data_IF_164731606236
#
_entry.id   IF_164731606236
#
_cell.length_a   1.000
_cell.length_b   1.000
_cell.length_c   1.000
_cell.angle_alpha   90.00
_cell.angle_beta   90.00
_cell.angle_gamma   90.00
#
_symmetry.space_group_name_H-M   'P 1'
#
loop_
_entity.id
_entity.type
_entity.pdbx_description
1 polymer ?
#
# COMPACT_ATOMS: atom_id res chain seq x y z
N UNK A 1 -33.90 -16.59 -18.33
CA UNK A 1 -32.92 -17.39 -18.54
C UNK A 1 -31.36 -17.60 -19.45
N UNK A 2 -31.47 -18.00 -20.34
CA UNK A 2 -30.98 -18.10 -21.61
C UNK A 2 -29.23 -16.65 -21.38
N UNK A 3 -29.78 -15.11 -20.80
CA UNK A 3 -28.62 -14.60 -20.88
C UNK A 3 -28.29 -14.99 -19.62
N UNK A 4 -28.99 -15.40 -18.38
CA UNK A 4 -28.44 -15.59 -17.70
C UNK A 4 -26.99 -16.92 -17.63
N UNK A 5 -27.73 -17.91 -17.71
CA UNK A 5 -26.76 -19.04 -17.75
C UNK A 5 -25.78 -18.71 -18.82
N UNK A 6 -25.23 -17.65 -19.95
CA UNK A 6 -24.69 -17.19 -21.02
C UNK A 6 -23.67 -17.24 -20.02
N UNK A 7 -23.87 -15.87 -19.21
CA UNK A 7 -22.79 -14.93 -18.20
C UNK A 7 -22.69 -16.02 -16.89
N UNK A 8 -23.03 -16.84 -16.73
CA UNK A 8 -22.94 -17.18 -14.98
C UNK A 8 -22.74 -19.05 -15.25
N UNK A 9 -22.50 -19.71 -16.29
CA UNK A 9 -22.80 -21.05 -16.33
C UNK A 9 -24.24 -21.57 -16.21
N UNK A 10 -24.61 -22.89 -16.41
CA UNK A 10 -25.24 -23.66 -16.21
C UNK A 10 -25.55 -24.35 -15.08
N UNK A 11 -24.39 -24.69 -14.08
CA UNK A 11 -23.86 -25.19 -12.90
C UNK A 11 -24.55 -24.20 -11.59
N UNK A 12 -24.62 -22.75 -11.92
CA UNK A 12 -24.57 -21.99 -11.11
C UNK A 12 -25.67 -21.61 -10.72
N UNK A 13 -26.76 -21.77 -12.01
CA UNK A 13 -28.35 -21.03 -11.82
C UNK A 13 -29.19 -21.44 -10.19
N UNK A 14 -28.81 -22.59 -10.15
CA UNK A 14 -29.51 -23.50 -9.03
C UNK A 14 -28.87 -22.13 -7.70
N UNK A 15 -27.86 -22.60 -7.64
CA UNK A 15 -27.19 -21.60 -6.32
C UNK A 15 -28.04 -20.30 -6.42
N UNK A 16 -27.47 -19.54 -7.36
CA UNK A 16 -27.70 -18.33 -7.54
C UNK A 16 -29.30 -17.67 -6.75
N UNK A 17 -29.69 -18.92 -7.50
CA UNK A 17 -31.81 -18.12 -7.54
C UNK A 17 -31.82 -18.63 -5.92
N UNK A 18 -30.76 -19.37 -5.58
CA UNK A 18 -31.10 -19.78 -3.83
C UNK A 18 -30.91 -18.78 -2.78
N UNK A 19 -29.98 -18.49 -2.83
CA UNK A 19 -29.17 -17.37 -2.69
C UNK A 19 -29.88 -16.05 -2.77
N UNK A 20 -30.86 -15.45 -4.12
CA UNK A 20 -31.51 -14.41 -3.85
C UNK A 20 -32.67 -14.66 -3.38
N UNK A 21 -33.05 -16.03 -3.72
CA UNK A 21 -34.50 -16.50 -2.65
C UNK A 21 -34.38 -15.87 -1.26
N UNK A 22 -33.22 -16.44 -0.68
CA UNK A 22 -33.35 -16.24 1.17
C UNK A 22 -32.70 -14.81 1.17
N UNK A 23 -32.32 -13.73 0.52
CA UNK A 23 -31.90 -12.67 0.66
C UNK A 23 -32.65 -11.70 1.42
N UNK A 24 -34.07 -11.79 1.34
CA UNK A 24 -34.96 -11.24 2.17
C UNK A 24 -35.10 -11.46 3.87
N UNK A 25 -34.78 -12.72 3.51
CA UNK A 25 -34.90 -13.32 5.12
C UNK A 25 -33.70 -13.08 6.09
N UNK A 26 -32.41 -13.34 5.29
CA UNK A 26 -31.27 -12.85 5.58
C UNK A 26 -31.31 -11.87 6.04
N UNK A 27 -31.70 -10.38 5.71
CA UNK A 27 -31.74 -9.09 5.60
C UNK A 27 -32.48 -8.72 6.53
N UNK A 28 -33.55 -9.86 6.87
CA UNK A 28 -34.62 -9.51 8.26
C UNK A 28 -33.76 -10.41 9.49
N UNK A 29 -32.44 -11.27 9.21
CA UNK A 29 -32.01 -11.72 10.43
C UNK A 29 -30.62 -10.93 10.77
N UNK A 30 -30.14 -10.44 10.01
CA UNK A 30 -28.42 -10.08 10.07
C UNK A 30 -28.42 -8.67 9.94
N UNK A 31 -29.43 -7.95 9.50
CA UNK A 31 -29.41 -6.39 8.90
C UNK A 31 -29.54 -6.05 7.43
N UNK A 32 -29.29 -4.91 7.39
CA UNK A 32 -28.57 -4.42 6.16
C UNK A 32 -27.76 -5.23 5.05
N UNK A 33 -27.61 -5.11 4.00
CA UNK A 33 -27.28 -5.94 3.41
C UNK A 33 -25.16 -5.64 3.70
N UNK A 34 -25.27 -4.64 3.75
CA UNK A 34 -23.89 -4.12 4.50
C UNK A 34 -22.99 -4.68 5.38
N UNK A 35 -23.82 -5.19 6.63
CA UNK A 35 -23.62 -5.70 7.66
C UNK A 35 -23.45 -7.19 7.18
N UNK A 36 -23.34 -7.99 6.27
CA UNK A 36 -23.01 -8.91 6.40
C UNK A 36 -22.55 -9.87 4.87
N UNK A 37 -22.93 -9.07 4.10
CA UNK A 37 -22.20 -8.89 2.51
C UNK A 37 -20.67 -9.33 2.75
N UNK A 38 -20.15 -10.22 1.81
CA UNK A 38 -18.65 -10.05 1.68
C UNK A 38 -17.97 -8.81 0.63
N UNK A 39 -18.79 -8.41 0.24
CA UNK A 39 -18.53 -7.43 -0.88
C UNK A 39 -17.37 -6.11 -0.31
N UNK A 40 -17.23 -5.35 0.51
CA UNK A 40 -16.07 -4.59 1.76
C UNK A 40 -14.66 -6.06 1.33
N UNK A 41 -14.47 -7.20 0.85
CA UNK A 41 -13.75 -8.05 1.36
C UNK A 41 -13.28 -8.13 0.04
N UNK A 42 -14.34 -8.15 -1.54
CA UNK A 42 -13.87 -8.30 -2.54
C UNK A 42 -12.78 -8.47 -3.26
N UNK A 43 -11.82 -7.13 -2.52
CA UNK A 43 -10.29 -7.28 -2.95
C UNK A 43 -9.42 -8.16 -2.52
N UNK A 44 -9.96 -8.68 -1.67
CA UNK A 44 -9.03 -9.92 -0.74
C UNK A 44 -8.95 -11.40 -1.46
N UNK A 45 -10.45 -11.29 -1.63
CA UNK A 45 -10.39 -12.58 -3.02
C UNK A 45 -9.87 -12.90 -3.73
N UNK A 46 -9.34 -11.95 -4.66
CA UNK A 46 -8.32 -11.62 -5.79
C UNK A 46 -7.30 -12.35 -4.81
N UNK A 47 -6.54 -11.56 -3.96
CA UNK A 47 -5.64 -11.87 -2.99
C UNK A 47 -5.61 -13.59 -2.81
N UNK A 48 -6.39 -14.22 -2.32
CA UNK A 48 -6.91 -15.36 -1.89
C UNK A 48 -6.70 -16.03 -2.97
N UNK A 49 -7.61 -15.99 -4.45
CA UNK A 49 -7.15 -16.54 -5.32
C UNK A 49 -5.86 -16.49 -6.21
N UNK A 50 -4.90 -15.61 -6.29
CA UNK A 50 -3.63 -15.51 -6.81
C UNK A 50 -3.25 -16.38 -5.42
N UNK A 51 -3.53 -16.85 -4.50
CA UNK A 51 -2.63 -17.66 -3.27
C UNK A 51 -2.95 -19.52 -4.00
N UNK A 52 -3.66 -19.47 -4.89
CA UNK A 52 -3.97 -21.00 -5.10
C UNK A 52 -3.63 -21.11 -6.69
N UNK A 53 -2.67 -22.50 -6.69
CA UNK A 53 -2.26 -22.90 -8.46
C UNK A 53 -2.75 -24.08 -8.89
N UNK A 54 -3.28 -24.57 -7.83
CA UNK A 54 -3.97 -25.74 -8.66
C UNK A 54 -5.58 -26.16 -7.81
N UNK A 55 -6.80 -26.80 -8.32
CA UNK A 55 -7.49 -27.44 -7.45
C UNK A 55 -7.00 -28.06 -6.36
N UNK A 56 -6.41 -28.81 -6.02
CA UNK A 56 -5.78 -29.70 -5.32
C UNK A 56 -5.45 -29.04 -3.95
N UNK A 57 -6.20 -29.52 -3.08
CA UNK A 57 -5.66 -28.62 -1.37
C UNK A 57 -5.53 -27.47 -1.32
N UNK A 58 -6.92 -26.54 -1.87
CA UNK A 58 -7.07 -25.41 -2.12
C UNK A 58 -7.07 -24.43 -1.12
N UNK A 59 -7.80 -24.80 -0.05
CA UNK A 59 -7.25 -24.10 1.57
C UNK A 59 -5.93 -24.29 2.14
N UNK A 60 -5.53 -25.39 2.04
CA UNK A 60 -3.77 -25.49 2.68
C UNK A 60 -2.87 -24.54 1.89
N UNK A 61 -3.52 -24.60 0.16
CA UNK A 61 -2.37 -23.36 -0.40
C UNK A 61 -2.58 -22.12 0.03
N UNK A 62 -3.86 -21.64 0.04
CA UNK A 62 -3.89 -20.18 0.55
C UNK A 62 -3.51 -19.66 2.33
N UNK A 63 -3.85 -21.01 3.41
CA UNK A 63 -3.39 -21.17 4.23
C UNK A 63 -1.49 -20.83 4.36
N UNK A 64 -1.27 -22.03 3.98
CA UNK A 64 0.78 -21.94 3.58
C UNK A 64 1.16 -20.72 3.00
N UNK A 65 0.30 -20.55 2.35
CA UNK A 65 1.13 -18.90 1.25
C UNK A 65 0.66 -17.48 1.85
N UNK A 66 -0.25 -17.69 3.08
CA UNK A 66 -0.76 -16.74 4.15
C UNK A 66 0.48 -16.68 5.46
N UNK A 67 0.94 -18.30 5.91
CA UNK A 67 1.76 -18.15 6.67
C UNK A 67 3.21 -17.67 5.93
N UNK A 68 3.43 -17.73 5.32
CA UNK A 68 4.81 -17.47 4.38
C UNK A 68 5.18 -16.00 4.16
N UNK A 69 3.90 -15.36 4.07
CA UNK A 69 3.85 -14.12 3.84
C UNK A 69 4.21 -13.24 5.17
N UNK A 70 3.34 -13.91 6.36
CA UNK A 70 3.22 -13.39 7.46
C UNK A 70 4.65 -13.80 8.16
N UNK A 71 5.40 -14.78 8.27
CA UNK A 71 6.78 -15.17 8.61
C UNK A 71 8.02 -14.67 7.63
N UNK A 72 7.61 -13.83 6.52
CA UNK A 72 8.92 -12.90 5.94
C UNK A 72 8.43 -11.54 6.95
N UNK A 73 7.27 -11.11 7.02
CA UNK A 73 7.07 -9.91 7.49
C UNK A 73 7.77 -10.23 8.88
N UNK A 74 8.13 -11.22 10.00
CA UNK A 74 8.57 -11.30 11.02
C UNK A 74 10.30 -11.93 10.83
N UNK A 75 10.53 -11.87 10.10
CA UNK A 75 12.03 -12.13 9.73
C UNK A 75 12.61 -10.63 9.46
N UNK A 76 12.26 -10.06 8.73
CA UNK A 76 12.50 -8.26 8.67
C UNK A 76 12.40 -7.70 10.00
N UNK A 77 11.46 -8.11 10.85
CA UNK A 77 12.00 -7.87 12.28
C UNK A 77 13.01 -7.61 13.06
N UNK A 78 13.31 -9.20 12.68
CA UNK A 78 14.97 -9.55 13.00
C UNK A 78 16.17 -9.02 12.51
N UNK A 79 16.15 -9.39 11.11
CA UNK A 79 17.40 -8.45 10.71
C UNK A 79 17.88 -6.70 10.44
N UNK A 80 17.07 -6.47 11.27
CA UNK A 80 17.00 -4.81 11.95
C UNK A 80 18.06 -5.05 12.92
N UNK A 81 18.82 -5.92 13.85
CA UNK A 81 19.36 -6.38 14.84
C UNK A 81 20.34 -7.44 14.75
N UNK A 82 21.02 -8.14 13.35
CA UNK A 82 22.49 -8.88 13.76
C UNK A 82 23.64 -8.39 12.73
N UNK A 83 24.86 -7.66 13.58
CA UNK A 83 25.78 -7.44 12.85
C UNK A 83 26.35 -8.45 12.26
N UNK A 84 26.62 -8.31 10.74
CA UNK A 84 28.26 -9.39 10.30
C UNK A 84 28.96 -8.64 9.50
N UNK A 85 29.92 -8.27 9.91
CA UNK A 85 31.26 -7.67 9.42
C UNK A 85 31.83 -8.48 7.58
N UNK A 86 32.05 -7.37 6.93
CA UNK A 86 33.13 -7.24 6.48
C UNK A 86 33.37 -7.92 5.09
N UNK A 87 33.45 -7.31 3.97
CA UNK A 87 35.02 -7.24 2.83
C UNK A 87 34.44 -7.40 1.27
N UNK A 88 34.45 -6.33 0.26
CA UNK A 88 34.28 -6.83 -0.60
C UNK A 88 33.62 -5.32 -1.78
N UNK A 89 34.70 -4.47 -1.78
CA UNK A 89 33.81 -3.34 -3.24
C UNK A 89 33.61 -3.85 -4.10
N UNK A 90 32.03 -3.93 -5.02
CA UNK A 90 31.66 -3.62 -5.90
C UNK A 90 30.35 -2.70 -6.46
N UNK A 91 30.66 -1.61 -6.85
CA UNK A 91 30.12 -0.27 -6.46
C UNK A 91 28.08 -0.80 -7.74
N UNK A 92 27.87 -2.23 -7.01
CA UNK A 92 26.08 -1.73 -7.16
C UNK A 92 25.29 -1.37 -6.03
N UNK A 93 24.36 -0.26 -6.79
CA UNK A 93 23.85 0.83 -6.15
C UNK A 93 22.55 -0.18 -5.32
N UNK A 94 23.26 -0.66 -4.45
CA UNK A 94 22.18 -1.33 -4.10
C UNK A 94 20.92 -0.51 -2.92
N UNK A 95 19.89 -0.79 -3.49
CA UNK A 95 18.52 -0.40 -3.23
C UNK A 95 18.34 -0.33 -1.85
N UNK A 96 18.52 0.58 -1.01
CA UNK A 96 18.50 1.11 0.27
C UNK A 96 17.36 0.94 0.87
N UNK A 97 17.10 0.28 2.14
CA UNK A 97 15.35 -0.19 2.38
C UNK A 97 15.23 0.37 3.91
N UNK A 98 14.49 1.01 4.71
CA UNK A 98 14.09 1.18 6.28
C UNK A 98 12.43 0.73 6.46
N UNK A 99 12.47 0.29 7.15
CA UNK A 99 10.83 0.04 7.44
C UNK A 99 10.43 1.23 8.23
N UNK A 100 8.99 1.88 8.00
CA UNK A 100 7.52 2.86 8.57
C UNK A 100 6.62 2.49 8.64
N UNK A 101 6.26 2.47 10.01
CA UNK A 101 4.42 1.92 10.06
C UNK A 101 4.11 0.83 9.29
N UNK A 102 4.80 -0.33 8.82
CA UNK A 102 5.16 -1.60 8.36
C UNK A 102 4.40 -1.22 7.03
N UNK A 103 4.82 -0.13 6.65
CA UNK A 103 5.19 0.52 5.39
C UNK A 103 7.12 0.30 4.57
N UNK A 104 7.50 0.00 3.81
CA UNK A 104 8.55 0.36 3.12
C UNK A 104 8.91 1.75 3.07
N UNK A 105 9.97 2.17 3.54
CA UNK A 105 10.65 3.41 2.50
C UNK A 105 12.08 2.84 1.90
N UNK A 106 12.46 3.50 0.59
CA UNK A 106 13.65 3.34 0.11
C UNK A 106 14.57 4.20 -0.38
N UNK A 107 15.53 4.08 -0.84
CA UNK A 107 16.29 5.16 -1.45
C UNK A 107 15.85 5.81 -2.92
N UNK A 108 15.02 4.74 -3.80
CA UNK A 108 14.88 4.84 -4.71
C UNK A 108 13.19 4.97 -5.17
N UNK A 109 12.81 5.39 -6.45
CA UNK A 109 11.28 5.32 -6.99
C UNK A 109 11.26 4.31 -6.80
N UNK A 110 9.74 3.48 -6.79
CA UNK A 110 8.40 4.95 -7.03
C UNK A 110 8.73 4.70 -5.00
N UNK A 111 8.65 4.12 -4.00
CA UNK A 111 8.47 3.59 -2.43
C UNK A 111 9.87 4.66 -1.71
N UNK A 112 9.67 6.24 -2.29
CA UNK A 112 10.96 7.21 -1.78
C UNK A 112 10.76 8.48 -1.58
N UNK A 113 8.73 8.51 -1.26
CA UNK A 113 8.25 9.95 -1.22
C UNK A 113 7.66 9.83 -0.22
N UNK A 114 7.77 11.39 0.87
CA UNK A 114 7.57 10.75 2.41
C UNK A 114 7.06 12.60 2.19
N UNK A 115 6.34 12.62 3.52
CA UNK A 115 5.98 14.37 4.26
C UNK A 115 6.77 14.19 5.59
N UNK A 116 7.23 14.75 5.56
CA UNK A 116 8.05 15.61 6.89
C UNK A 116 7.97 16.65 7.50
N UNK A 117 7.32 16.67 8.63
CA UNK A 117 6.79 18.15 9.38
C UNK A 117 6.44 19.23 8.53
N UNK A 118 5.29 18.55 7.49
CA UNK A 118 4.48 19.10 6.23
C UNK A 118 4.84 19.60 5.31
N UNK A 119 6.02 19.10 4.87
CA UNK A 119 7.16 19.35 3.64
C UNK A 119 6.96 18.08 3.01
N UNK A 120 6.76 17.93 1.42
CA UNK A 120 6.26 16.53 0.87
C UNK A 120 7.63 16.97 0.32
N UNK A 121 8.61 15.60 0.18
CA UNK A 121 10.07 15.28 -0.11
C UNK A 121 10.32 13.67 -0.77
N UNK A 122 11.73 13.81 -1.04
CA UNK A 122 12.10 12.39 -1.65
C UNK A 122 13.23 11.64 -0.55
N UNK A 123 13.38 11.24 -0.68
CA UNK A 123 14.45 10.19 0.37
C UNK A 123 15.32 9.89 -0.60
N UNK A 124 16.33 9.96 -0.79
CA UNK A 124 17.58 9.75 -1.96
C UNK A 124 18.96 8.79 -1.26
N UNK A 125 18.97 8.66 -0.37
CA UNK A 125 19.45 7.84 0.28
C UNK A 125 19.74 7.40 1.73
N UNK A 126 20.00 6.47 2.58
CA UNK A 126 19.78 5.91 3.63
C UNK A 126 21.11 5.61 4.23
N UNK A 127 21.49 6.45 5.55
CA UNK A 127 22.96 5.65 6.15
C UNK A 127 22.47 4.16 7.23
N UNK A 128 23.75 3.95 7.38
CA UNK A 128 23.24 2.74 8.68
C UNK A 128 23.35 3.25 9.59
N UNK A 129 23.22 4.36 9.89
CA UNK A 129 22.84 5.41 11.43
C UNK A 129 21.53 4.66 11.33
N UNK A 130 20.74 4.96 9.87
CA UNK A 130 19.38 5.71 9.88
C UNK A 130 18.81 6.81 9.61
N UNK A 131 19.61 7.39 9.61
CA UNK A 131 19.55 8.81 9.19
C UNK A 131 19.09 8.62 7.44
N UNK A 132 18.19 9.68 6.97
CA UNK A 132 17.74 10.00 5.63
C UNK A 132 17.67 10.46 5.24
N UNK A 133 18.25 10.93 3.69
CA UNK A 133 18.43 12.01 2.98
C UNK A 133 17.79 12.60 2.35
N UNK A 134 16.78 13.38 2.69
CA UNK A 134 15.70 14.06 2.81
C UNK A 134 15.86 15.40 1.53
N UNK A 135 14.77 15.25 0.51
CA UNK A 135 14.72 16.58 -0.50
C UNK A 135 13.50 16.72 -0.62
N UNK A 136 13.55 18.50 -0.77
CA UNK A 136 12.20 18.86 -0.53
C UNK A 136 11.84 18.72 -2.03
N UNK A 137 10.10 18.87 -2.27
CA UNK A 137 9.71 19.29 -3.46
C UNK A 137 9.61 20.79 -3.33
N UNK A 138 9.53 21.39 -4.55
CA UNK A 138 9.39 22.96 -4.34
C UNK A 138 7.78 23.19 -5.02
N UNK A 139 7.53 24.50 -4.59
CA UNK A 139 6.46 24.91 -4.85
C UNK A 139 5.45 23.82 -4.26
N UNK A 140 5.14 24.16 -3.03
CA UNK A 140 3.81 22.99 -2.55
C UNK A 140 2.76 23.97 -2.32
N UNK A 141 1.64 23.78 -2.86
CA UNK A 141 0.31 24.22 -2.82
C UNK A 141 -1.21 23.07 -2.54
N UNK A 142 -1.83 23.66 -2.68
CA UNK A 142 -2.78 23.28 -3.32
C UNK A 142 -3.17 22.64 -4.46
N UNK A 143 -3.38 21.05 -4.28
CA UNK A 143 -3.98 20.54 -5.78
C UNK A 143 -5.22 20.93 -5.66
N UNK A 144 -6.32 20.88 -5.26
CA UNK A 144 -7.41 21.67 -4.78
C UNK A 144 -8.39 22.39 -3.82
N UNK A 145 -9.43 23.43 -4.06
CA UNK A 145 -9.44 24.04 -2.72
C UNK A 145 -11.17 24.05 -2.47
N UNK A 146 -11.69 23.63 -3.19
CA UNK A 146 -13.03 22.82 -3.00
C UNK A 146 -12.79 21.49 -2.68
N UNK A 147 -14.00 21.31 -1.73
CA UNK A 147 -14.61 21.26 -0.55
C UNK A 147 -13.83 22.58 0.51
N UNK A 148 -12.77 22.02 0.32
CA UNK A 148 -11.44 22.35 1.28
C UNK A 148 -9.82 22.76 0.94
N UNK A 149 -9.21 22.99 1.34
CA UNK A 149 -7.61 23.09 0.83
C UNK A 149 -7.16 21.82 0.67
N UNK A 150 -6.69 21.06 -0.66
CA UNK A 150 -5.68 19.83 -0.53
C UNK A 150 -4.99 19.45 0.50
N UNK A 151 -4.13 20.78 0.85
CA UNK A 151 -3.06 20.59 1.93
C UNK A 151 -3.39 20.36 3.25
N UNK A 152 -4.65 20.64 3.42
CA UNK A 152 -5.47 19.87 5.08
C UNK A 152 -5.27 18.89 5.46
N UNK A 153 -5.36 18.10 4.13
CA UNK A 153 -5.96 16.74 4.15
C UNK A 153 -4.01 15.83 3.24
N UNK A 154 -3.35 16.64 3.36
CA UNK A 154 -1.71 16.34 3.05
C UNK A 154 -1.34 15.77 1.82
N UNK A 155 -2.89 16.53 0.37
CA UNK A 155 -2.63 16.64 -0.76
C UNK A 155 -1.95 17.99 -0.92
N UNK A 156 -0.91 17.39 -1.84
CA UNK A 156 0.11 19.06 -2.43
C UNK A 156 0.50 18.54 -3.41
N UNK A 157 0.26 19.91 -4.43
CA UNK A 157 0.66 19.99 -5.78
C UNK A 157 2.02 20.64 -5.88
N UNK A 158 3.20 20.07 -6.09
CA UNK A 158 4.44 20.27 -6.66
C UNK A 158 5.19 20.90 -7.63
N UNK A 159 6.05 21.33 -7.70
CA UNK A 159 7.08 21.68 -8.99
C UNK A 159 8.10 20.17 -8.98
N UNK A 160 9.22 20.82 -8.75
CA UNK A 160 10.33 19.71 -8.67
C UNK A 160 10.98 19.32 -7.99
N UNK A 161 12.04 18.37 -7.84
CA UNK A 161 12.65 18.18 -6.67
C UNK A 161 13.89 19.48 -6.25
N UNK A 162 14.37 19.65 -5.18
CA UNK A 162 14.95 21.11 -4.57
C UNK A 162 16.69 19.68 -4.82
N UNK A 163 17.58 20.69 -5.02
CA UNK A 163 18.79 20.04 -5.30
C UNK A 163 19.29 20.46 -3.53
N UNK A 164 19.32 20.59 -2.92
CA UNK A 164 18.88 20.90 -1.47
C UNK A 164 18.71 19.76 -0.70
N UNK A 165 19.34 19.53 0.47
CA UNK A 165 18.75 18.16 1.06
C UNK A 165 19.63 18.59 2.87
N UNK A 166 18.40 17.52 3.67
CA UNK A 166 18.73 17.70 5.07
C UNK A 166 19.10 16.05 5.22
N UNK A 167 19.48 15.89 6.74
CA UNK A 167 18.86 14.78 7.40
C UNK A 167 18.39 14.47 8.26
N UNK A 168 17.06 13.64 8.15
CA UNK A 168 16.30 13.46 9.08
C UNK A 168 15.99 12.59 9.62
N UNK A 169 15.49 11.92 10.39
CA UNK A 169 14.84 10.84 11.29
C UNK A 169 14.08 10.18 11.02
N UNK A 170 13.83 9.10 10.92
CA UNK A 170 12.37 8.35 11.01
C UNK A 170 11.27 9.14 11.66
N UNK A 171 11.36 9.65 12.94
CA UNK A 171 10.54 10.26 13.72
C UNK A 171 10.01 11.63 13.43
N UNK A 172 10.86 11.98 12.06
CA UNK A 172 10.01 13.31 11.45
C UNK A 172 9.29 13.09 10.54
N UNK A 173 9.06 11.77 10.00
CA UNK A 173 8.19 11.65 9.07
C UNK A 173 6.88 11.39 9.48
N UNK A 174 6.25 12.33 8.93
CA UNK A 174 4.57 12.47 8.97
C UNK A 174 3.75 11.23 8.19
N UNK A 175 4.32 10.91 7.23
CA UNK A 175 3.78 9.72 6.13
C UNK A 175 4.34 9.12 5.37
N UNK A 176 4.26 7.95 4.13
CA UNK A 176 4.67 8.19 3.31
C UNK A 176 3.57 7.78 2.17
N UNK A 177 3.99 8.34 1.15
CA UNK A 177 3.15 9.13 -0.24
C UNK A 177 3.40 8.32 -1.59
N UNK A 178 2.43 8.70 -2.06
CA UNK A 178 2.62 8.27 -3.81
C UNK A 178 2.92 9.94 -4.47
N UNK A 179 3.61 9.59 -5.38
CA UNK A 179 4.04 10.94 -6.05
C UNK A 179 3.16 10.42 -7.78
N UNK A 180 2.13 11.45 -8.48
CA UNK A 180 1.59 11.11 -9.51
C UNK A 180 2.19 12.35 -10.50
N UNK A 181 2.92 11.68 -11.36
CA UNK A 181 3.64 12.77 -12.43
C UNK A 181 2.48 13.40 -13.39
N UNK A 182 2.45 14.62 -13.70
CA UNK A 182 1.00 15.39 -14.50
C UNK A 182 2.26 15.80 -15.32
N UNK A 183 2.25 16.77 -16.45
CA UNK A 183 3.08 17.13 -17.25
C UNK A 183 3.54 18.35 -17.16
N UNK A 184 3.29 18.87 -15.97
CA UNK A 184 3.82 20.26 -15.82
C UNK A 184 4.01 20.33 -14.02
N UNK A 185 3.95 19.19 -13.31
CA UNK A 185 3.94 19.57 -12.07
C UNK A 185 3.58 17.80 -11.45
N UNK A 186 3.77 17.54 -10.18
CA UNK A 186 3.65 16.13 -9.41
C UNK A 186 2.35 16.51 -8.21
N UNK A 187 1.59 16.05 -8.59
CA UNK A 187 0.68 15.27 -6.89
C UNK A 187 1.15 14.56 -5.99
N UNK A 188 1.60 14.87 -4.77
CA UNK A 188 1.77 14.16 -3.72
C UNK A 188 0.47 13.66 -3.26
N UNK A 189 0.32 12.61 -2.74
CA UNK A 189 -0.90 11.82 -2.39
C UNK A 189 -0.30 10.92 -0.95
N UNK A 190 -1.12 11.54 0.28
CA UNK A 190 -0.22 10.52 1.59
C UNK A 190 -1.01 9.09 1.25
N UNK A 191 -0.52 7.75 1.49
CA UNK A 191 -0.76 6.60 2.21
C UNK A 191 -1.66 6.79 3.50
N UNK A 192 -2.88 7.13 3.62
CA UNK A 192 -3.66 7.53 4.81
C UNK A 192 -3.35 5.91 5.67
N UNK A 193 -2.75 4.55 5.76
CA UNK A 193 -2.09 3.74 6.50
C UNK A 193 -1.06 3.82 7.05
N UNK A 194 -0.63 4.96 6.52
CA UNK A 194 0.93 5.02 6.85
C UNK A 194 1.19 6.39 8.01
N UNK A 195 -0.27 7.22 7.91
CA UNK A 195 -0.08 8.44 8.87
C UNK A 195 0.10 8.44 10.12
N UNK A 196 0.52 9.20 10.78
CA UNK A 196 0.83 8.95 12.30
C UNK A 196 0.17 9.75 12.80
#
# INVERSE_FOLDING_TARGET
MNEYEWCYGCEHLVYNVHSLQHLPDDVQAHGPLDSFSAFPFESYMRQIKDSVRSGFAVAKQAAQRYAERMSFSDRLQISGLTNTTAIGATDVSTKQVIMFNSSKITSCQPDNVVVVNGQPGLITDIKEDGLLKFRTFTDPRNYFEDPFPSTDIGIFRCSVVSHEHTWISLKDIDCKCIAINCINYVVIVPLLHTVL
#
